data_IF_905815172290
#
_entry.id   IF_905815172290
#
_cell.length_a   1.000
_cell.length_b   1.000
_cell.length_c   1.000
_cell.angle_alpha   90.00
_cell.angle_beta   90.00
_cell.angle_gamma   90.00
#
_symmetry.space_group_name_H-M   'P 1'
#
loop_
_entity.id
_entity.type
_entity.pdbx_description
1 polymer ?
#
# COMPACT_ATOMS: atom_id res chain seq x y z
N UNK A 1 34.61 -14.91 -19.26
CA UNK A 1 34.39 -13.77 -18.59
C UNK A 1 34.15 -14.44 -17.07
N UNK A 2 35.44 -14.30 -16.21
CA UNK A 2 35.48 -14.62 -14.74
C UNK A 2 34.55 -13.72 -13.48
N UNK A 3 33.17 -14.76 -13.43
CA UNK A 3 32.85 -14.11 -12.22
C UNK A 3 33.34 -13.88 -11.23
N UNK A 4 33.57 -12.82 -10.46
CA UNK A 4 34.20 -12.57 -9.36
C UNK A 4 33.56 -13.26 -8.38
N UNK A 5 34.26 -14.30 -7.38
CA UNK A 5 33.15 -15.04 -6.48
C UNK A 5 33.01 -14.21 -5.01
N UNK A 6 33.49 -13.06 -5.70
CA UNK A 6 33.35 -11.64 -3.69
C UNK A 6 32.35 -10.67 -4.27
N UNK A 7 31.70 -10.78 -5.18
CA UNK A 7 30.74 -9.62 -5.54
C UNK A 7 29.12 -9.50 -5.14
N UNK A 8 28.76 -8.62 -4.24
CA UNK A 8 27.34 -8.79 -3.26
C UNK A 8 26.42 -9.13 -4.81
N UNK A 9 26.68 -9.03 -5.83
CA UNK A 9 25.26 -8.89 -7.21
C UNK A 9 24.71 -10.26 -7.82
N UNK A 10 25.33 -11.55 -7.47
CA UNK A 10 24.90 -13.11 -7.77
C UNK A 10 24.48 -13.11 -6.38
N UNK A 11 24.74 -12.82 -4.95
CA UNK A 11 24.05 -13.33 -4.10
C UNK A 11 22.64 -12.20 -4.01
N UNK A 12 22.63 -10.99 -4.33
CA UNK A 12 21.58 -10.52 -4.67
C UNK A 12 20.31 -10.72 -5.30
N UNK A 13 20.84 -11.27 -6.50
CA UNK A 13 20.34 -12.43 -7.35
C UNK A 13 19.32 -13.08 -6.97
N UNK A 14 20.18 -14.35 -6.28
CA UNK A 14 20.06 -15.38 -5.41
C UNK A 14 18.44 -14.85 -4.51
N UNK A 15 18.95 -13.42 -3.70
CA UNK A 15 17.42 -12.86 -2.94
C UNK A 15 16.05 -12.88 -3.43
N UNK A 16 16.47 -12.05 -4.73
CA UNK A 16 15.31 -11.81 -5.69
C UNK A 16 14.59 -12.85 -5.90
N UNK A 17 15.41 -14.20 -6.39
CA UNK A 17 14.95 -15.33 -6.86
C UNK A 17 13.66 -15.40 -5.71
N UNK A 18 14.23 -15.73 -4.98
CA UNK A 18 13.75 -16.28 -3.62
C UNK A 18 12.68 -15.65 -2.93
N UNK A 19 12.51 -14.18 -2.58
CA UNK A 19 11.81 -13.42 -2.99
C UNK A 19 10.93 -13.08 -3.94
N UNK A 20 10.43 -13.12 -5.37
CA UNK A 20 9.66 -13.54 -6.11
C UNK A 20 9.18 -15.36 -5.99
N UNK A 21 10.19 -16.06 -4.90
CA UNK A 21 9.15 -17.70 -5.12
C UNK A 21 8.36 -17.47 -3.45
N UNK A 22 8.36 -16.47 -3.30
CA UNK A 22 7.73 -16.34 -1.73
C UNK A 22 8.35 -16.53 -0.38
N UNK A 23 9.42 -17.10 -0.83
CA UNK A 23 10.81 -17.68 0.60
C UNK A 23 11.52 -16.54 0.84
N UNK A 24 10.17 -15.72 1.77
CA UNK A 24 11.26 -14.61 2.03
C UNK A 24 11.69 -14.91 3.63
N UNK A 25 12.10 -15.44 4.20
CA UNK A 25 13.10 -15.55 4.73
C UNK A 25 14.64 -15.92 4.25
N UNK A 26 14.24 -16.75 3.13
CA UNK A 26 15.65 -16.94 2.78
C UNK A 26 15.69 -15.95 1.76
N UNK A 27 15.14 -14.88 1.37
CA UNK A 27 15.65 -13.60 0.50
C UNK A 27 16.07 -12.99 1.49
N UNK A 28 15.75 -12.45 2.52
CA UNK A 28 16.33 -11.96 3.61
C UNK A 28 17.84 -12.53 4.49
N UNK A 29 18.01 -13.62 4.09
CA UNK A 29 19.59 -14.26 4.40
C UNK A 29 19.97 -13.65 3.36
N UNK A 30 20.08 -14.06 2.36
CA UNK A 30 20.80 -13.41 1.69
C UNK A 30 20.99 -12.04 0.71
N UNK A 31 19.94 -10.96 1.33
CA UNK A 31 19.99 -9.91 1.03
C UNK A 31 21.15 -9.31 2.24
N UNK A 32 20.93 -10.00 3.41
CA UNK A 32 21.65 -9.21 4.67
C UNK A 32 23.31 -9.83 4.40
N UNK A 33 23.02 -11.08 3.73
CA UNK A 33 24.60 -11.51 3.29
C UNK A 33 25.54 -10.67 1.73
N UNK A 34 24.38 -9.91 1.37
CA UNK A 34 24.94 -9.44 0.13
C UNK A 34 25.53 -7.43 0.79
N UNK A 35 24.66 -7.49 1.54
CA UNK A 35 24.93 -6.37 2.25
C UNK A 35 26.34 -6.19 3.17
N UNK A 36 26.88 -7.08 3.53
CA UNK A 36 27.75 -7.52 4.41
C UNK A 36 29.04 -7.68 3.75
N UNK A 37 29.11 -7.77 2.08
CA UNK A 37 30.41 -8.31 1.71
C UNK A 37 30.99 -7.02 0.70
N UNK A 38 29.67 -5.66 0.81
CA UNK A 38 30.01 -4.02 0.74
C UNK A 38 29.03 -3.24 1.22
N UNK A 39 29.67 -2.06 2.14
CA UNK A 39 29.27 -1.17 3.03
C UNK A 39 28.27 -0.48 2.03
N UNK A 40 28.39 -0.15 0.45
CA UNK A 40 27.97 0.66 -0.16
C UNK A 40 26.69 0.33 -1.34
N UNK A 41 26.61 -1.16 -0.83
CA UNK A 41 25.62 -1.94 -1.53
C UNK A 41 24.12 -1.74 -1.02
N UNK A 42 23.31 -1.27 -1.86
CA UNK A 42 21.67 -1.35 -1.58
C UNK A 42 20.72 -1.57 -2.57
N UNK A 43 19.62 -2.55 -1.53
CA UNK A 43 18.77 -3.28 -2.09
C UNK A 43 17.19 -2.86 -1.30
N UNK A 44 16.52 -2.22 -2.02
CA UNK A 44 15.44 -1.79 -1.53
C UNK A 44 14.42 -3.30 -0.43
N UNK A 45 14.43 -4.14 -1.80
CA UNK A 45 14.30 -5.29 -1.27
C UNK A 45 14.03 -5.97 0.47
N UNK A 46 15.12 -5.88 0.96
CA UNK A 46 16.11 -6.32 2.07
C UNK A 46 14.75 -5.81 2.89
N UNK A 47 14.17 -4.41 3.51
CA UNK A 47 13.48 -3.66 3.89
C UNK A 47 12.21 -4.26 3.55
N UNK A 48 11.72 -4.29 2.45
CA UNK A 48 10.39 -4.54 1.81
C UNK A 48 10.18 -6.15 2.83
N UNK A 49 11.13 -7.21 2.39
CA UNK A 49 11.00 -8.17 2.99
C UNK A 49 10.75 -8.25 4.60
N UNK A 50 11.30 -7.37 5.26
CA UNK A 50 11.03 -7.16 7.06
C UNK A 50 9.64 -6.66 6.89
N UNK A 51 9.18 -5.53 6.10
CA UNK A 51 7.72 -5.17 6.28
C UNK A 51 6.67 -5.94 5.98
N UNK A 52 7.33 -6.93 4.92
CA UNK A 52 5.79 -7.90 4.05
C UNK A 52 6.03 -8.87 5.75
N UNK A 53 6.67 -9.21 6.16
CA UNK A 53 6.77 -9.81 7.97
C UNK A 53 6.24 -8.98 8.85
N UNK A 54 5.80 -7.39 8.32
CA UNK A 54 5.41 -6.94 9.59
C UNK A 54 5.70 -6.57 10.49
N UNK A 55 7.52 -6.75 10.14
CA UNK A 55 8.55 -5.81 11.21
C UNK A 55 9.38 -4.48 10.60
N UNK A 56 8.52 -3.57 11.09
CA UNK A 56 8.82 -2.49 10.27
C UNK A 56 9.75 -1.35 10.99
N UNK A 57 10.15 -2.27 12.27
CA UNK A 57 11.17 -1.74 13.00
C UNK A 57 12.67 -2.14 12.66
N UNK A 58 12.91 -3.39 12.04
CA UNK A 58 14.35 -4.01 11.17
C UNK A 58 13.58 -3.46 9.82
N UNK A 59 12.97 -3.05 9.31
CA UNK A 59 12.83 -2.32 7.86
C UNK A 59 13.58 -1.21 7.91
N UNK A 60 13.02 0.03 9.02
CA UNK A 60 13.46 1.24 9.04
C UNK A 60 14.89 1.29 9.45
N UNK A 61 15.36 0.38 10.48
CA UNK A 61 17.07 0.22 11.03
C UNK A 61 17.73 -0.19 9.59
N UNK A 62 17.08 -0.84 8.87
CA UNK A 62 18.15 -1.47 7.15
C UNK A 62 18.21 0.13 6.26
N UNK A 63 17.10 0.85 6.08
CA UNK A 63 16.62 2.15 5.32
C UNK A 63 18.03 2.89 6.22
N UNK A 64 17.98 3.17 7.39
CA UNK A 64 18.60 3.85 8.28
C UNK A 64 20.31 3.84 7.67
N UNK A 65 20.85 2.68 8.08
CA UNK A 65 21.75 2.55 7.63
C UNK A 65 22.34 2.48 6.30
N UNK A 66 21.29 2.75 5.13
CA UNK A 66 21.50 3.05 4.13
C UNK A 66 21.41 4.39 3.53
N UNK A 67 21.06 5.27 4.79
CA UNK A 67 20.81 6.98 4.16
C UNK A 67 21.73 7.54 3.33
N UNK A 68 23.30 7.22 3.78
CA UNK A 68 24.33 8.25 3.40
C UNK A 68 24.89 7.19 1.87
N UNK A 69 24.20 6.05 1.48
CA UNK A 69 24.83 5.70 0.06
C UNK A 69 23.25 5.94 -1.28
N UNK A 70 22.06 5.73 -0.54
CA UNK A 70 20.84 5.49 -1.19
C UNK A 70 19.77 6.87 -0.71
N UNK A 71 20.41 8.17 -0.20
CA UNK A 71 19.50 8.83 0.65
C UNK A 71 17.97 9.20 0.14
N UNK A 72 17.71 9.55 -1.04
CA UNK A 72 16.24 10.25 -1.73
C UNK A 72 15.35 8.64 -1.36
N UNK A 73 15.92 7.52 -2.01
CA UNK A 73 15.30 5.98 -1.91
C UNK A 73 14.64 5.69 -0.36
N UNK A 74 15.59 5.80 0.32
CA UNK A 74 15.52 5.93 1.74
C UNK A 74 14.67 6.43 3.08
N UNK A 75 14.60 7.99 2.42
CA UNK A 75 13.67 8.89 2.71
C UNK A 75 12.46 8.84 1.98
N UNK A 76 12.11 8.22 0.90
CA UNK A 76 11.01 7.64 0.81
C UNK A 76 10.32 6.57 0.67
N UNK A 77 10.73 5.77 1.45
CA UNK A 77 10.60 4.31 2.17
C UNK A 77 9.99 5.17 3.68
N UNK A 78 10.89 5.78 4.18
CA UNK A 78 10.36 6.30 5.57
C UNK A 78 9.41 6.93 5.77
N UNK A 79 8.92 8.27 4.54
CA UNK A 79 8.09 8.62 4.44
C UNK A 79 6.61 7.88 3.96
N UNK A 80 6.86 6.52 3.22
CA UNK A 80 6.00 5.69 3.30
C UNK A 80 5.78 4.83 4.33
N UNK A 81 6.54 4.55 5.15
CA UNK A 81 6.32 3.16 5.88
C UNK A 81 5.55 4.30 7.56
N UNK A 82 5.67 5.28 7.72
CA UNK A 82 5.27 6.11 8.72
C UNK A 82 3.98 6.48 8.63
N UNK A 83 3.76 6.93 7.20
CA UNK A 83 2.18 7.30 6.64
C UNK A 83 1.39 6.04 6.45
N UNK A 84 1.93 4.76 6.22
CA UNK A 84 1.47 3.31 6.44
C UNK A 84 1.05 2.73 7.72
N UNK A 85 1.83 3.34 8.66
CA UNK A 85 2.03 3.21 10.16
C UNK A 85 1.27 4.30 11.28
N UNK A 86 0.40 5.30 10.26
CA UNK A 86 -0.47 6.50 10.62
C UNK A 86 0.32 7.18 11.53
N UNK A 87 1.88 7.31 10.57
CA UNK A 87 2.51 8.51 12.00
C UNK A 87 2.79 9.95 10.64
N UNK A 88 2.21 10.62 11.30
CA UNK A 88 1.87 11.82 10.01
C UNK A 88 3.29 12.56 10.44
N UNK A 89 3.61 13.30 11.37
CA UNK A 89 5.05 13.87 11.50
C UNK A 89 5.98 13.19 11.60
N UNK A 90 6.50 12.21 11.11
CA UNK A 90 7.64 11.33 10.63
C UNK A 90 7.46 10.83 9.34
N UNK A 91 6.72 10.96 8.59
CA UNK A 91 6.38 10.58 7.56
C UNK A 91 6.83 12.04 6.80
N UNK A 92 6.28 13.32 7.44
CA UNK A 92 6.41 14.10 6.64
C UNK A 92 7.72 14.95 6.85
N UNK A 93 8.39 14.44 8.03
CA UNK A 93 10.11 14.89 8.32
C UNK A 93 10.68 14.45 7.21
N UNK A 94 10.48 12.75 6.79
CA UNK A 94 11.31 12.08 5.92
C UNK A 94 11.21 12.51 4.33
N UNK A 95 9.85 13.56 4.30
CA UNK A 95 9.54 14.13 2.97
C UNK A 95 10.32 15.14 2.88
N UNK A 96 10.67 15.95 3.97
CA UNK A 96 11.30 17.81 3.64
C UNK A 96 12.55 17.05 3.64
N UNK A 97 13.42 16.04 3.98
CA UNK A 97 14.39 15.90 3.47
C UNK A 97 14.63 15.80 2.19
N UNK A 98 13.62 14.59 1.33
CA UNK A 98 13.56 14.76 0.04
C UNK A 98 13.34 16.08 -1.12
N UNK A 99 12.37 16.40 -0.51
CA UNK A 99 12.08 17.75 -0.92
C UNK A 99 13.75 18.72 -0.68
N UNK A 100 14.06 19.11 0.05
CA UNK A 100 15.61 19.61 0.17
C UNK A 100 16.23 19.26 -0.60
N UNK A 101 16.37 18.50 -1.41
CA UNK A 101 17.71 17.91 -2.22
C UNK A 101 16.95 17.65 -4.08
N UNK A 102 15.58 17.54 -4.13
CA UNK A 102 15.37 17.63 -5.57
C UNK A 102 15.13 18.68 -6.72
N UNK A 103 14.97 18.26 -7.47
CA UNK A 103 14.86 19.00 -8.87
C UNK A 103 13.52 19.00 -9.19
N UNK A 104 12.56 20.01 -9.85
CA UNK A 104 11.59 20.31 -10.45
C UNK A 104 11.04 19.18 -10.78
N UNK A 105 11.55 17.97 -11.65
CA UNK A 105 11.15 16.90 -12.38
C UNK A 105 10.71 16.26 -11.00
N UNK A 106 11.39 16.00 -10.11
CA UNK A 106 11.54 14.88 -8.97
C UNK A 106 9.77 14.99 -7.88
N UNK A 107 9.35 16.63 -8.07
CA UNK A 107 8.08 17.07 -6.85
C UNK A 107 7.21 16.13 -7.56
N UNK A 108 6.67 15.61 -8.79
CA UNK A 108 6.07 15.23 -9.14
C UNK A 108 5.85 13.95 -8.32
N UNK A 109 6.47 12.84 -8.23
CA UNK A 109 5.78 11.78 -7.57
C UNK A 109 5.56 12.15 -5.83
N UNK A 110 6.60 13.31 -5.26
CA UNK A 110 6.32 13.52 -4.27
C UNK A 110 4.73 14.40 -3.88
N UNK A 111 4.21 15.01 -4.71
CA UNK A 111 3.29 15.45 -4.80
C UNK A 111 2.29 14.03 -4.61
N UNK A 112 2.43 13.22 -5.77
CA UNK A 112 1.35 12.00 -6.11
C UNK A 112 1.55 11.15 -4.32
N UNK A 113 2.17 11.13 -3.82
CA UNK A 113 2.84 10.06 -2.55
C UNK A 113 2.01 10.96 -1.17
N UNK A 114 2.45 12.54 -1.49
CA UNK A 114 1.48 13.27 -0.21
C UNK A 114 -0.55 12.60 -1.21
N UNK A 115 -0.58 13.07 -1.71
CA UNK A 115 -2.13 12.70 -2.42
C UNK A 115 -2.79 11.20 -1.14
N UNK A 116 -1.77 10.09 -1.45
CA UNK A 116 -2.16 9.29 -0.98
C UNK A 116 -2.25 8.87 0.42
N UNK A 117 -1.66 9.76 1.25
CA UNK A 117 -1.27 9.79 2.42
C UNK A 117 -2.25 10.79 3.07
N UNK A 118 -2.61 11.62 2.09
CA UNK A 118 -4.14 12.20 2.90
C UNK A 118 -5.56 12.06 2.63
N UNK A 119 -5.41 11.14 1.23
CA UNK A 119 -6.32 9.76 0.84
C UNK A 119 -6.16 9.17 2.32
N UNK A 120 -5.63 8.17 2.59
CA UNK A 120 -5.27 7.32 3.87
C UNK A 120 -5.72 8.41 5.43
N UNK A 121 -5.56 9.29 5.75
CA UNK A 121 -6.09 10.70 6.78
C UNK A 121 -7.28 10.87 6.76
N UNK A 122 -8.07 10.36 5.44
CA UNK A 122 -9.77 11.08 5.33
C UNK A 122 -9.22 12.39 4.64
N UNK A 123 -8.23 13.18 4.26
CA UNK A 123 -8.11 14.39 4.57
C UNK A 123 -8.05 14.73 2.38
N UNK A 124 -9.66 14.51 2.29
CA UNK A 124 -9.30 14.45 0.94
C UNK A 124 -9.66 15.66 -0.29
N UNK A 125 -9.61 16.90 0.33
CA UNK A 125 -9.62 18.27 -0.33
C UNK A 125 -7.79 18.16 -0.39
N UNK A 126 -7.37 17.79 0.44
CA UNK A 126 -5.89 18.15 0.45
C UNK A 126 -4.94 17.43 -0.92
N UNK A 127 -5.78 15.90 -0.59
CA UNK A 127 -5.50 14.65 -1.60
C UNK A 127 -5.36 15.13 -2.60
N UNK A 128 -6.76 15.91 -3.23
CA UNK A 128 -7.60 15.82 -4.34
C UNK A 128 -6.41 17.51 -5.03
N UNK A 129 -6.21 18.08 -4.19
CA UNK A 129 -5.31 18.90 -3.96
C UNK A 129 -3.65 18.71 -4.88
N UNK A 130 -3.29 17.51 -4.10
CA UNK A 130 -2.27 17.23 -4.42
C UNK A 130 -1.83 16.09 -5.51
N UNK A 131 -2.94 15.45 -5.92
CA UNK A 131 -3.31 14.42 -6.91
C UNK A 131 -3.72 15.48 -8.90
N UNK A 132 -3.92 16.58 -8.01
CA UNK A 132 -4.05 17.35 -9.14
C UNK A 132 -2.93 18.20 -9.13
N UNK A 133 -2.11 18.73 -8.95
CA UNK A 133 -1.03 19.71 -8.76
C UNK A 133 -0.02 18.28 -9.09
N UNK A 134 -0.15 16.94 -9.03
CA UNK A 134 0.94 15.94 -9.50
C UNK A 134 0.41 16.16 -11.37
N UNK A 135 -1.06 16.63 -12.08
CA UNK A 135 -1.21 16.86 -13.50
C UNK A 135 -0.26 17.96 -13.74
N UNK A 136 0.15 18.81 -13.00
CA UNK A 136 0.06 20.05 -13.71
C UNK A 136 1.59 20.55 -14.56
N UNK A 137 2.30 19.38 -15.12
CA UNK A 137 3.52 19.48 -16.02
C UNK A 137 3.66 18.37 -16.93
N UNK A 138 2.59 18.72 -17.70
CA UNK A 138 3.33 18.01 -19.00
C UNK A 138 4.37 17.90 -19.90
N UNK A 139 5.09 18.40 -19.55
CA UNK A 139 6.73 18.52 -20.04
C UNK A 139 7.51 17.74 -19.26
N UNK A 140 7.67 17.90 -18.04
CA UNK A 140 7.97 16.89 -17.14
C UNK A 140 7.80 15.85 -16.80
N UNK A 141 6.35 15.34 -16.63
CA UNK A 141 5.35 14.33 -17.07
C UNK A 141 5.63 13.07 -18.03
N UNK A 142 6.93 12.58 -18.32
CA UNK A 142 6.12 11.47 -19.00
C UNK A 142 6.18 10.20 -18.99
N UNK A 143 5.54 10.05 -17.76
CA UNK A 143 5.56 8.88 -16.52
C UNK A 143 3.48 9.21 -16.58
N UNK A 144 3.18 10.43 -16.87
CA UNK A 144 1.78 10.62 -16.21
C UNK A 144 1.26 10.39 -17.30
N UNK A 145 -0.36 9.93 -17.30
CA UNK A 145 -1.11 9.45 -17.93
C UNK A 145 -2.65 9.37 -17.75
N UNK A 146 -3.39 9.75 -18.60
CA UNK A 146 -4.67 10.28 -18.00
C UNK A 146 -5.26 9.36 -16.83
N UNK A 147 -5.69 7.89 -17.20
CA UNK A 147 -6.27 6.69 -16.82
C UNK A 147 -5.50 6.95 -15.34
N UNK A 148 -3.95 7.46 -14.96
CA UNK A 148 -3.64 6.87 -13.28
C UNK A 148 -4.57 8.15 -12.52
N UNK A 149 -4.69 9.42 -12.97
CA UNK A 149 -5.42 11.08 -12.34
C UNK A 149 -6.60 10.24 -12.44
N UNK A 150 -7.66 9.89 -13.57
CA UNK A 150 -9.18 9.14 -13.43
C UNK A 150 -9.48 8.38 -12.36
N UNK A 151 -8.32 7.34 -12.06
CA UNK A 151 -8.31 6.26 -10.54
C UNK A 151 -8.24 6.96 -9.17
N UNK A 152 -7.37 8.10 -9.15
CA UNK A 152 -7.08 8.51 -8.30
C UNK A 152 -7.75 9.40 -8.07
N UNK A 153 -8.57 10.33 -8.48
CA UNK A 153 -9.53 11.06 -8.11
C UNK A 153 -10.72 10.47 -7.97
N UNK A 154 -11.44 9.76 -8.72
CA UNK A 154 -12.09 9.08 -8.58
C UNK A 154 -12.43 8.09 -7.38
N UNK A 155 -11.70 7.62 -6.65
CA UNK A 155 -11.39 7.25 -5.13
C UNK A 155 -11.38 8.48 -4.08
N UNK A 156 -10.97 9.73 -4.64
CA UNK A 156 -10.97 10.77 -3.83
C UNK A 156 -12.82 11.30 -3.93
N UNK A 157 -13.19 11.06 -5.27
CA UNK A 157 -14.81 11.37 -5.43
C UNK A 157 -15.15 10.58 -4.57
N UNK A 158 -15.26 9.40 -4.87
CA UNK A 158 -16.26 8.55 -3.52
C UNK A 158 -16.01 8.63 -2.30
N UNK A 159 -14.61 9.03 -2.26
CA UNK A 159 -14.51 9.58 -0.53
C UNK A 159 -15.41 10.76 0.05
N UNK A 160 -15.76 11.63 -0.95
CA UNK A 160 -16.45 12.43 -1.63
C UNK A 160 -17.87 12.47 -1.09
N UNK A 161 -18.69 11.42 -1.78
CA UNK A 161 -20.03 11.64 -1.98
C UNK A 161 -20.34 12.19 -3.47
N UNK A 162 -19.23 11.82 -4.23
CA UNK A 162 -19.35 12.40 -5.72
C UNK A 162 -19.80 11.80 -6.31
N UNK A 163 -20.31 10.33 -6.36
CA UNK A 163 -20.55 9.11 -7.38
C UNK A 163 -20.98 9.47 -8.29
N UNK A 164 -21.66 10.45 -9.22
CA UNK A 164 -21.88 10.41 -10.40
C UNK A 164 -20.20 11.10 -11.05
N UNK A 165 -19.16 11.97 -10.37
CA UNK A 165 -18.14 12.44 -10.83
C UNK A 165 -17.00 11.00 -10.99
N UNK A 166 -17.12 9.86 -10.10
CA UNK A 166 -16.65 8.84 -9.97
C UNK A 166 -16.93 7.85 -10.88
N UNK A 167 -18.26 7.99 -11.53
CA UNK A 167 -18.46 7.08 -12.41
C UNK A 167 -18.10 7.82 -14.15
N UNK A 168 -18.52 9.36 -14.48
CA UNK A 168 -17.86 9.73 -15.04
C UNK A 168 -16.10 9.58 -15.43
N UNK A 169 -15.37 9.36 -14.48
CA UNK A 169 -13.86 9.19 -14.38
C UNK A 169 -14.02 7.34 -15.07
N UNK A 170 -14.47 7.14 -14.51
CA UNK A 170 -14.40 5.15 -14.46
C UNK A 170 -14.62 5.15 -15.96
N UNK A 171 -15.93 6.28 -16.86
CA UNK A 171 -16.07 6.10 -17.89
C UNK A 171 -15.00 6.44 -19.04
N UNK A 172 -14.48 7.14 -18.41
CA UNK A 172 -12.79 7.87 -19.25
C UNK A 172 -11.56 7.30 -19.21
N UNK A 173 -11.76 6.62 -18.15
CA UNK A 173 -10.25 5.12 -17.94
C UNK A 173 -11.04 4.13 -19.04
N UNK A 174 -12.23 3.61 -19.00
CA UNK A 174 -12.81 2.92 -20.09
C UNK A 174 -12.54 3.06 -21.81
N UNK A 175 -12.58 4.45 -22.18
CA UNK A 175 -12.60 5.28 -23.36
C UNK A 175 -11.02 4.95 -23.81
N UNK A 176 -9.91 5.24 -22.84
CA UNK A 176 -8.83 5.13 -22.52
C UNK A 176 -7.70 3.45 -22.69
N UNK A 177 -8.75 2.57 -22.32
CA UNK A 177 -8.11 0.82 -21.82
C UNK A 177 -7.95 1.12 -23.47
N UNK A 178 -8.74 0.72 -24.54
CA UNK A 178 -8.19 -0.08 -26.02
C UNK A 178 -7.31 0.05 -26.95
N UNK A 179 -6.51 2.01 -26.23
CA UNK A 179 -5.67 2.59 -26.88
C UNK A 179 -3.92 1.71 -26.49
N UNK A 180 -3.78 1.01 -25.01
CA UNK A 180 -3.26 0.66 -23.87
C UNK A 180 -2.27 -0.88 -24.83
N UNK A 181 -1.62 -0.97 -24.50
CA UNK A 181 -0.90 -2.28 -24.75
C UNK A 181 0.29 -2.83 -23.52
N UNK A 182 0.64 -4.18 -23.83
CA UNK A 182 1.29 -4.76 -22.67
C UNK A 182 1.50 -4.14 -21.12
N UNK A 183 2.39 -4.20 -20.58
CA UNK A 183 2.26 -3.69 -18.97
C UNK A 183 1.10 -2.73 -18.75
N UNK A 184 1.74 -2.07 -19.25
CA UNK A 184 0.80 -0.14 -18.94
C UNK A 184 -0.90 -0.91 -18.92
N UNK A 185 -1.27 -1.28 -19.95
CA UNK A 185 -3.01 -1.65 -20.14
C UNK A 185 -3.29 -2.87 -19.33
N UNK A 186 -2.15 -3.79 -18.31
CA UNK A 186 -2.75 -4.71 -17.44
C UNK A 186 -2.58 -4.35 -15.89
N UNK A 187 -1.79 -3.05 -16.04
CA UNK A 187 -1.75 -1.82 -14.98
C UNK A 187 -3.02 -0.72 -14.78
N UNK A 188 -3.41 -0.62 -16.13
CA UNK A 188 -4.66 0.61 -16.04
C UNK A 188 -6.17 -0.26 -15.71
N UNK A 189 -6.00 -2.00 -16.29
CA UNK A 189 -7.31 -3.03 -16.27
C UNK A 189 -7.60 -2.93 -14.88
N UNK A 190 -6.05 -3.44 -14.18
CA UNK A 190 -6.72 -3.53 -12.78
C UNK A 190 -7.01 -2.53 -11.96
N UNK A 191 -6.62 -1.20 -12.09
CA UNK A 191 -7.17 0.16 -11.43
C UNK A 191 -8.65 0.22 -11.61
N UNK A 192 -9.10 0.09 -13.19
CA UNK A 192 -10.33 0.74 -13.93
C UNK A 192 -11.02 -0.44 -12.56
N UNK A 193 -10.66 -2.18 -12.38
CA UNK A 193 -11.62 -2.67 -11.99
C UNK A 193 -11.77 -2.74 -10.77
N UNK A 194 -10.52 -2.35 -9.87
CA UNK A 194 -10.82 -1.33 -8.71
C UNK A 194 -12.15 -0.59 -8.09
N UNK A 195 -11.88 0.65 -9.16
CA UNK A 195 -12.65 1.98 -9.15
C UNK A 195 -13.87 1.69 -9.67
N UNK A 196 -14.06 0.33 -10.28
CA UNK A 196 -15.17 0.05 -10.50
C UNK A 196 -16.31 -0.76 -9.86
N UNK A 197 -15.35 -1.58 -8.86
CA UNK A 197 -16.02 -2.33 -7.32
C UNK A 197 -16.14 -1.28 -6.64
N UNK A 198 -15.15 0.12 -6.22
CA UNK A 198 -15.47 1.06 -5.54
C UNK A 198 -17.05 1.43 -5.60
N UNK A 199 -16.78 1.77 -7.24
CA UNK A 199 -18.30 2.69 -7.41
C UNK A 199 -19.63 1.81 -7.12
N UNK A 200 -19.46 0.81 -7.31
CA UNK A 200 -20.27 -0.45 -7.51
C UNK A 200 -21.39 -0.57 -5.70
N UNK A 201 -19.90 -0.85 -5.14
CA UNK A 201 -19.73 -0.53 -3.65
C UNK A 201 -20.93 0.83 -2.77
N UNK A 202 -20.43 1.80 -3.42
CA UNK A 202 -20.44 2.97 -3.01
C UNK A 202 -22.05 2.97 -3.39
N UNK A 203 -22.36 2.63 -4.42
CA UNK A 203 -24.25 2.42 -5.28
C UNK A 203 -25.08 1.61 -4.69
N UNK A 204 -24.56 0.83 -3.69
CA UNK A 204 -25.05 -0.03 -3.15
C UNK A 204 -25.13 -1.44 -3.45
N UNK A 205 -24.75 -1.58 -4.65
CA UNK A 205 -24.37 -3.11 -5.50
C UNK A 205 -23.63 -3.87 -5.48
N UNK A 206 -23.10 -4.31 -3.63
CA UNK A 206 -22.27 -4.66 -3.26
C UNK A 206 -22.13 -6.29 -4.04
N UNK A 207 -23.30 -7.50 -4.41
CA UNK A 207 -22.91 -8.69 -4.73
C UNK A 207 -22.55 -7.92 -6.64
N UNK A 208 -22.67 -6.71 -7.02
CA UNK A 208 -21.68 -6.83 -8.24
C UNK A 208 -20.52 -6.26 -7.94
N UNK A 209 -20.30 -5.68 -7.04
CA UNK A 209 -18.80 -4.94 -6.46
C UNK A 209 -17.62 -6.27 -6.30
N UNK A 210 -18.56 -7.56 -5.68
CA UNK A 210 -17.76 -8.99 -5.67
C UNK A 210 -17.65 -9.37 -6.61
N UNK A 211 -18.21 -9.41 -7.67
CA UNK A 211 -18.12 -9.76 -9.16
C UNK A 211 -17.21 -9.17 -9.67
N UNK A 212 -16.82 -8.10 -9.50
CA UNK A 212 -15.94 -7.61 -10.01
C UNK A 212 -14.46 -7.62 -9.58
N UNK A 213 -14.40 -7.51 -8.26
CA UNK A 213 -13.14 -7.54 -7.60
C UNK A 213 -12.80 -9.36 -7.89
N UNK A 214 -13.48 -10.04 -8.44
CA UNK A 214 -13.18 -11.89 -8.66
C UNK A 214 -12.56 -11.43 -10.36
N UNK A 215 -12.36 -10.61 -10.99
CA UNK A 215 -12.49 -10.60 -12.89
C UNK A 215 -11.04 -9.88 -12.54
N UNK A 216 -10.55 -9.70 -12.03
CA UNK A 216 -9.20 -8.59 -12.22
C UNK A 216 -8.39 -8.54 -11.53
N UNK A 217 -7.94 -8.69 -10.20
CA UNK A 217 -6.85 -7.88 -8.92
C UNK A 217 -5.78 -9.22 -8.98
N UNK A 218 -4.93 -9.43 -10.33
CA UNK A 218 -3.97 -9.96 -10.28
C UNK A 218 -2.93 -8.68 -11.00
N UNK A 219 -2.35 -7.93 -9.99
CA UNK A 219 -0.98 -7.28 -10.62
C UNK A 219 0.16 -7.94 -9.89
N UNK A 220 0.98 -8.33 -11.04
CA UNK A 220 2.59 -9.05 -10.60
C UNK A 220 2.97 -8.44 -10.07
N UNK A 221 3.86 -8.99 -9.47
CA UNK A 221 5.19 -8.41 -8.18
C UNK A 221 5.99 -7.31 -9.45
N UNK A 222 6.64 -6.21 -9.41
CA UNK A 222 7.11 -5.39 -9.93
C UNK A 222 8.37 -5.20 -9.60
N UNK A 223 9.44 -5.21 -10.91
CA UNK A 223 11.18 -4.87 -10.64
C UNK A 223 11.82 -4.16 -9.12
N UNK A 224 12.63 -4.36 -9.14
CA UNK A 224 13.38 -3.52 -7.97
C UNK A 224 13.31 -2.10 -8.00
N UNK A 225 12.61 -1.30 -9.25
CA UNK A 225 12.85 0.01 -9.24
C UNK A 225 11.55 0.31 -8.15
N UNK A 226 12.14 1.53 -6.99
CA UNK A 226 11.64 1.47 -5.59
C UNK A 226 9.99 2.29 -5.96
N UNK A 227 10.21 3.22 -6.85
CA UNK A 227 8.78 3.97 -7.18
C UNK A 227 8.11 3.14 -7.69
N UNK A 228 8.17 2.54 -8.25
CA UNK A 228 6.74 1.28 -8.93
C UNK A 228 6.72 0.32 -7.67
N UNK A 229 7.27 -0.38 -6.91
CA UNK A 229 7.49 -0.76 -5.14
C UNK A 229 6.43 -0.35 -4.18
N UNK A 230 6.61 1.45 -4.46
CA UNK A 230 5.89 2.13 -3.87
C UNK A 230 4.16 1.97 -4.23
N UNK A 231 4.24 2.63 -5.41
CA UNK A 231 2.51 2.79 -6.36
C UNK A 231 1.91 0.84 -6.59
N UNK A 232 2.50 0.15 -6.06
CA UNK A 232 2.37 -1.67 -5.74
C UNK A 232 1.41 -1.45 -5.00
N UNK A 233 1.95 -0.76 -3.65
CA UNK A 233 0.97 -0.78 -2.48
C UNK A 233 0.11 0.39 -2.32
N UNK A 234 -0.02 1.35 -3.55
CA UNK A 234 -1.78 2.50 -3.31
C UNK A 234 -2.57 1.80 -4.63
N UNK A 235 -3.50 2.10 -3.84
CA UNK A 235 -4.21 2.55 -3.21
C UNK A 235 -3.28 1.58 -2.17
N UNK A 236 -3.70 2.22 -0.73
CA UNK A 236 -3.23 1.59 0.81
C UNK A 236 -4.00 0.54 1.20
N UNK A 237 -5.22 0.37 1.02
CA UNK A 237 -6.72 -0.37 1.43
C UNK A 237 -7.16 -0.82 0.32
N UNK A 238 -6.97 -2.44 0.31
CA UNK A 238 -7.87 -3.11 -0.69
C UNK A 238 -9.02 -4.08 -0.85
N UNK A 239 -9.53 -3.76 0.49
CA UNK A 239 -10.65 -4.51 0.73
C UNK A 239 -12.20 -3.98 0.88
N UNK A 240 -12.16 -3.94 -0.73
CA UNK A 240 -13.34 -3.74 -1.25
C UNK A 240 -14.36 -4.86 -1.04
N UNK A 241 -13.95 -5.80 -1.04
CA UNK A 241 -14.78 -7.19 -1.48
C UNK A 241 -15.44 -7.51 -0.23
N UNK A 242 -13.94 -7.35 1.11
CA UNK A 242 -14.50 -8.02 2.18
C UNK A 242 -15.90 -6.38 2.82
N UNK A 243 -15.67 -5.70 2.38
CA UNK A 243 -16.63 -4.33 2.67
C UNK A 243 -18.13 -4.72 1.77
N UNK A 244 -18.23 -5.42 0.91
CA UNK A 244 -19.16 -6.14 0.41
C UNK A 244 -19.76 -6.88 0.65
N UNK A 245 -18.88 -7.76 0.90
CA UNK A 245 -19.52 -8.98 2.16
C UNK A 245 -20.31 -8.04 3.18
N UNK A 246 -19.96 -7.62 4.07
CA UNK A 246 -20.34 -7.06 5.53
C UNK A 246 -21.97 -6.51 5.07
N UNK A 247 -21.69 -5.44 4.06
CA UNK A 247 -23.09 -4.63 3.12
C UNK A 247 -23.89 -5.54 2.64
N UNK A 248 -23.45 -6.77 2.49
CA UNK A 248 -25.25 -7.43 2.06
C UNK A 248 -25.33 -9.06 3.53
N UNK A 249 -24.90 -8.45 4.88
CA UNK A 249 -24.82 -9.19 5.88
C UNK A 249 -23.94 -10.77 5.89
N UNK A 250 -23.01 -10.99 5.29
CA UNK A 250 -22.22 -12.36 4.74
C UNK A 250 -21.16 -12.02 5.49
N UNK A 251 -21.02 -12.00 7.40
CA UNK A 251 -20.03 -11.51 8.08
C UNK A 251 -19.20 -12.51 8.14
N UNK A 252 -19.60 -13.43 8.61
CA UNK A 252 -18.44 -15.12 7.45
C UNK A 252 -17.76 -14.79 6.71
N UNK A 253 -18.22 -14.69 5.12
CA UNK A 253 -17.22 -14.19 4.12
C UNK A 253 -16.43 -12.75 4.38
N UNK A 254 -17.22 -12.11 5.04
CA UNK A 254 -16.25 -10.82 5.12
C UNK A 254 -14.71 -10.99 5.85
N UNK A 255 -15.36 -11.83 7.33
CA UNK A 255 -14.60 -12.20 8.35
C UNK A 255 -13.46 -13.06 7.50
N UNK A 256 -13.40 -14.16 6.35
CA UNK A 256 -12.58 -14.67 5.89
C UNK A 256 -11.80 -13.98 4.57
N UNK A 257 -12.13 -12.58 4.17
CA UNK A 257 -11.41 -11.98 3.34
C UNK A 257 -10.49 -11.21 4.08
N UNK A 258 -10.97 -10.82 5.20
CA UNK A 258 -9.72 -10.05 6.08
C UNK A 258 -8.92 -11.25 6.50
N UNK A 259 -9.49 -12.00 7.16
CA UNK A 259 -8.33 -13.21 6.96
C UNK A 259 -7.09 -13.24 6.53
N UNK A 260 -7.81 -13.82 5.13
CA UNK A 260 -6.91 -13.19 4.11
C UNK A 260 -6.39 -12.57 3.52
N UNK A 261 -6.63 -11.17 3.92
CA UNK A 261 -5.51 -9.72 3.66
C UNK A 261 -4.85 -9.36 4.97
N UNK A 262 -5.21 -10.13 5.86
CA UNK A 262 -4.27 -10.21 6.94
C UNK A 262 -3.16 -11.45 7.09
N UNK A 263 -3.22 -12.41 6.31
CA UNK A 263 -1.71 -13.24 6.08
C UNK A 263 -1.27 -13.50 5.16
N UNK A 264 0.01 -13.66 5.00
CA UNK A 264 0.93 -13.90 3.83
C UNK A 264 0.77 -14.85 3.74
N UNK A 265 0.11 -15.20 1.78
CA UNK A 265 1.07 -16.34 1.57
C UNK A 265 2.03 -16.16 0.32
N UNK A 266 2.83 -17.29 0.96
CA UNK A 266 4.35 -17.11 -0.01
C UNK A 266 3.87 -17.65 -1.54
N UNK A 267 2.62 -18.64 -1.70
CA UNK A 267 2.36 -19.41 -3.11
C UNK A 267 1.55 -18.30 -4.06
N UNK A 268 1.03 -17.17 -3.29
CA UNK A 268 0.26 -16.36 -3.89
C UNK A 268 1.26 -15.56 -4.95
N UNK A 269 1.03 -14.93 -5.87
CA UNK A 269 2.44 -13.76 -6.77
C UNK A 269 2.04 -12.59 -6.53
N UNK A 270 1.07 -11.98 -5.36
CA UNK A 270 0.90 -10.87 -4.96
C UNK A 270 2.25 -10.76 -3.97
N UNK A 271 2.81 -9.61 -3.39
CA UNK A 271 3.59 -9.42 -2.36
C UNK A 271 3.35 -7.67 -1.98
N UNK A 272 2.04 -7.82 -1.64
CA UNK A 272 1.24 -6.51 -1.03
C UNK A 272 1.30 -6.34 0.51
N UNK A 273 1.95 -5.75 0.88
CA UNK A 273 2.17 -5.16 2.16
C UNK A 273 0.38 -5.13 3.08
N UNK A 274 0.54 -5.43 4.38
CA UNK A 274 -0.42 -5.75 5.09
C UNK A 274 -0.39 -4.20 6.01
N UNK A 275 -1.89 -3.77 6.02
CA UNK A 275 -2.42 -2.64 6.11
C UNK A 275 -2.84 -2.43 7.46
N UNK A 276 -2.33 -2.10 8.59
CA UNK A 276 -2.68 -2.40 9.93
C UNK A 276 -3.90 -2.11 9.96
N UNK A 277 -4.95 -1.29 9.59
CA UNK A 277 -6.51 -0.72 9.32
C UNK A 277 -7.35 -2.65 9.34
N UNK A 278 -6.66 -3.37 8.72
CA UNK A 278 -7.28 -4.77 8.27
C UNK A 278 -7.14 -5.39 9.91
N UNK A 279 -6.48 -5.12 10.35
CA UNK A 279 -6.35 -5.66 11.90
C UNK A 279 -7.84 -5.01 13.10
N UNK A 280 -7.65 -3.74 12.32
CA UNK A 280 -8.99 -3.24 13.60
C UNK A 280 -9.92 -3.40 12.87
N UNK A 281 -10.35 -3.37 11.48
CA UNK A 281 -11.49 -3.70 11.11
C UNK A 281 -12.13 -5.28 11.37
N UNK A 282 -11.34 -6.05 11.01
CA UNK A 282 -11.40 -7.19 11.32
C UNK A 282 -11.24 -8.26 12.88
N UNK A 283 -10.93 -6.70 13.76
CA UNK A 283 -10.88 -7.16 15.60
C UNK A 283 -12.95 -6.64 15.71
N UNK A 284 -13.24 -6.05 14.67
CA UNK A 284 -14.76 -5.42 15.13
C UNK A 284 -15.43 -6.53 14.03
N UNK A 285 -15.38 -6.89 13.15
CA UNK A 285 -15.94 -8.18 12.69
C UNK A 285 -16.34 -9.88 13.45
N UNK A 286 -15.25 -9.94 14.64
CA UNK A 286 -14.82 -10.92 15.36
C UNK A 286 -15.56 -10.01 16.78
N UNK A 287 -15.47 -9.02 17.04
CA UNK A 287 -16.31 -7.99 17.99
C UNK A 287 -17.74 -8.52 17.71
N UNK A 288 -18.24 -7.92 16.82
CA UNK A 288 -19.86 -8.47 16.45
C UNK A 288 -20.57 -9.49 16.10
N UNK A 289 -19.81 -10.36 16.00
CA UNK A 289 -19.73 -12.14 15.72
C UNK A 289 -19.78 -12.81 16.82
N UNK A 290 -19.47 -11.86 18.19
CA UNK A 290 -19.20 -12.58 19.23
C UNK A 290 -18.19 -12.80 19.80
N UNK A 291 -17.04 -13.11 19.26
CA UNK A 291 -15.86 -14.32 19.09
C UNK A 291 -14.79 -12.89 19.85
N UNK A 292 -14.84 -13.06 20.69
CA UNK A 292 -14.28 -11.97 21.72
C UNK A 292 -12.41 -12.31 21.95
N UNK A 293 -11.85 -13.23 21.98
CA UNK A 293 -10.79 -13.61 22.08
C UNK A 293 -10.27 -13.39 21.46
N UNK A 294 -11.09 -13.72 19.71
CA UNK A 294 -10.20 -13.23 18.40
C UNK A 294 -9.86 -11.66 18.48
N UNK A 295 -10.91 -10.60 18.66
CA UNK A 295 -11.12 -9.87 18.44
C UNK A 295 -10.02 -8.60 19.11
N UNK A 296 -10.09 -9.23 20.53
CA UNK A 296 -8.97 -8.28 21.55
C UNK A 296 -7.49 -8.87 20.84
N UNK A 297 -7.23 -10.18 20.30
CA UNK A 297 -5.87 -10.69 19.87
C UNK A 297 -5.71 -9.09 18.36
N UNK A 298 -6.88 -8.95 17.57
CA UNK A 298 -6.73 -8.30 16.32
C UNK A 298 -6.48 -6.95 16.75
N UNK A 299 -7.29 -6.46 17.81
CA UNK A 299 -6.95 -4.89 18.54
C UNK A 299 -5.64 -4.80 19.01
N UNK A 300 -5.27 -5.52 20.14
CA UNK A 300 -3.80 -5.75 20.19
C UNK A 300 -2.65 -5.82 18.85
N UNK A 301 -2.70 -6.63 18.33
CA UNK A 301 -1.90 -7.00 17.14
C UNK A 301 -1.83 -5.16 16.14
N UNK A 302 -3.12 -4.26 16.07
CA UNK A 302 -3.14 -3.22 15.41
C UNK A 302 -2.58 -1.92 16.61
N UNK A 303 -2.67 -2.33 17.57
CA UNK A 303 -1.96 -1.24 18.61
C UNK A 303 -0.49 -1.42 18.61
N UNK A 304 0.08 -2.86 18.59
CA UNK A 304 1.78 -3.27 17.88
C UNK A 304 2.09 -2.22 16.91
N UNK A 305 1.09 -2.64 16.06
CA UNK A 305 1.90 -1.86 14.96
C UNK A 305 1.82 -0.59 14.54
N UNK A 306 0.66 0.44 15.04
CA UNK A 306 0.17 1.80 14.96
C UNK A 306 0.47 2.40 17.12
N UNK A 307 1.92 1.87 17.03
CA UNK A 307 2.24 1.80 18.66
C UNK A 307 2.63 3.22 18.58
N UNK A 308 3.51 3.84 17.71
CA UNK A 308 3.85 5.47 17.39
C UNK A 308 2.96 5.94 16.25
N UNK A 309 1.54 5.97 16.22
CA UNK A 309 0.35 6.37 15.19
C UNK A 309 0.05 7.70 15.91
N UNK A 310 -0.42 8.43 15.05
CA UNK A 310 -0.70 9.55 16.41
C UNK A 310 -2.73 9.90 16.57
N UNK A 311 -2.18 9.97 17.47
CA UNK A 311 -3.52 9.40 18.97
C UNK A 311 -4.81 9.68 18.68
N UNK A 312 -4.69 11.30 17.72
CA UNK A 312 -6.62 11.74 17.38
C UNK A 312 -6.95 11.03 16.18
N UNK A 313 -6.48 10.23 15.94
CA UNK A 313 -7.09 8.93 14.92
C UNK A 313 -7.98 8.34 15.14
N UNK A 314 -9.08 8.36 14.24
CA UNK A 314 -10.79 7.98 14.96
C UNK A 314 -10.27 6.46 14.91
N UNK A 315 -9.24 5.84 14.15
CA UNK A 315 -9.27 4.32 14.64
C UNK A 315 -8.44 4.02 15.78
N UNK A 316 -7.64 5.08 16.10
CA UNK A 316 -6.87 4.58 17.62
C UNK A 316 -7.32 4.62 18.71
N UNK A 317 -8.30 5.78 18.49
CA UNK A 317 -9.41 6.36 19.36
C UNK A 317 -10.66 5.25 19.43
N UNK A 318 -11.44 4.60 18.37
CA UNK A 318 -12.04 3.41 18.64
C UNK A 318 -11.61 2.29 19.08
N UNK A 319 -10.51 1.67 18.75
CA UNK A 319 -10.08 0.44 18.67
C UNK A 319 -9.64 0.06 20.72
N UNK A 320 -9.18 1.76 21.25
CA UNK A 320 -9.16 1.35 22.49
C UNK A 320 -9.98 1.42 23.57
N UNK A 321 -11.30 1.91 22.60
CA UNK A 321 -12.20 2.15 23.97
C UNK A 321 -12.91 0.94 23.67
N UNK A 322 -12.98 0.01 22.05
CA UNK A 322 -13.48 -1.32 22.45
C UNK A 322 -12.63 -2.49 22.83
N UNK A 323 -11.24 -2.62 22.79
CA UNK A 323 -10.61 -2.91 23.51
C UNK A 323 -10.32 -3.32 25.38
N UNK A 324 -10.77 -1.94 25.65
CA UNK A 324 -10.50 -1.50 26.74
C UNK A 324 -12.17 -2.62 27.23
N UNK A 325 -13.34 -2.34 26.77
CA UNK A 325 -14.70 -2.53 26.98
C UNK A 325 -14.74 -4.60 26.84
N UNK A 326 -14.20 -4.90 25.76
CA UNK A 326 -13.72 -6.55 26.20
C UNK A 326 -13.34 -6.84 26.84
N UNK A 327 -12.23 -6.38 27.64
CA UNK A 327 -11.34 -6.49 28.55
C UNK A 327 -11.96 -6.52 29.97
N UNK A 328 -12.59 -5.85 30.20
CA UNK A 328 -13.79 -5.64 31.40
C UNK A 328 -15.08 -6.89 31.35
N UNK A 329 -15.43 -6.76 30.62
CA UNK A 329 -16.55 -7.96 29.99
C UNK A 329 -15.41 -9.71 30.54
#
# INVERSE_FOLDING_TARGET
AAVLPDAPDPIDCIAEAYFRMGRIDEAIEKYEEAMAMDDNWSNPLLWYCYALKEDYAEALRWIDKQIPEAQNVSYAWKYFYHAWLGNLDQSLMSLRRIEESLESRQIAWVQWMKGWMYYDRGEFELSRHYFNAYEIDPERSRNLTPEFHHFQIGLVDIAQDRIDSAKFRLAEMKTLLPSLSGYRKQEVEYRYHFLAAEVLLAEGKAQEAITMCKSGLSHPVTDAEFHRQLRYNTPFLRDVQARAYYQIGELDKAIAEYERLTNFDPNSKNRYLIHPKYYYRLGKLYEETGIKAKAIARYEKFFRLWKDADKDLPQVIDAKNRLLNLKRQ
#
